data_IF_241319700518
#
_entry.id   IF_241319700518
#
_cell.length_a   1.000
_cell.length_b   1.000
_cell.length_c   1.000
_cell.angle_alpha   90.00
_cell.angle_beta   90.00
_cell.angle_gamma   90.00
#
_symmetry.space_group_name_H-M   'P 1'
#
loop_
_entity.id
_entity.type
_entity.pdbx_description
1 polymer ?
#
# COMPACT_ATOMS: atom_id res chain seq x y z
N UNK A 1 0.62 31.31 -7.09
CA UNK A 1 0.61 30.14 -6.76
C UNK A 1 -1.01 30.29 -5.71
N UNK A 2 -1.41 30.93 -5.00
CA UNK A 2 -2.67 30.67 -4.19
C UNK A 2 -4.13 30.84 -5.14
N UNK A 3 -3.71 31.74 -6.32
CA UNK A 3 -5.20 31.63 -7.10
C UNK A 3 -5.53 30.21 -7.80
N UNK A 4 -4.21 29.78 -8.06
CA UNK A 4 -3.87 28.52 -8.96
C UNK A 4 -4.61 27.28 -8.11
N UNK A 5 -4.36 27.38 -6.97
CA UNK A 5 -5.02 26.27 -5.94
C UNK A 5 -6.34 26.61 -5.56
N UNK A 6 -6.86 28.13 -5.56
CA UNK A 6 -8.37 27.93 -5.56
C UNK A 6 -9.30 28.12 -6.66
N UNK A 7 -8.68 28.00 -7.78
CA UNK A 7 -9.50 27.68 -8.79
C UNK A 7 -9.26 25.89 -9.21
N UNK A 8 -8.20 25.23 -9.30
CA UNK A 8 -7.98 23.89 -8.88
C UNK A 8 -9.38 23.50 -7.96
N UNK A 9 -9.20 24.13 -6.56
CA UNK A 9 -10.67 23.72 -5.84
C UNK A 9 -11.85 23.98 -6.11
N UNK A 10 -12.15 25.21 -6.93
CA UNK A 10 -13.67 25.51 -7.70
C UNK A 10 -13.95 24.62 -8.47
N UNK A 11 -13.01 23.99 -9.42
CA UNK A 11 -13.31 22.92 -10.27
C UNK A 11 -13.66 21.77 -9.66
N UNK A 12 -12.70 21.28 -8.85
CA UNK A 12 -12.84 20.46 -7.82
C UNK A 12 -14.47 20.11 -7.29
N UNK A 13 -14.95 21.17 -6.81
CA UNK A 13 -16.36 21.18 -5.89
C UNK A 13 -16.86 21.24 -7.35
N UNK A 14 -17.14 21.96 -8.13
CA UNK A 14 -17.86 21.90 -8.92
C UNK A 14 -18.34 20.70 -9.96
N UNK A 15 -17.50 20.06 -9.87
CA UNK A 15 -17.45 18.94 -10.61
C UNK A 15 -18.11 17.62 -9.31
N UNK A 16 -17.79 17.76 -7.98
CA UNK A 16 -18.39 17.13 -6.96
C UNK A 16 -20.10 17.47 -7.00
N UNK A 17 -20.56 18.66 -7.21
CA UNK A 17 -22.15 18.49 -7.12
C UNK A 17 -23.00 17.51 -8.63
N UNK A 18 -22.72 17.08 -9.49
CA UNK A 18 -23.11 15.98 -10.17
C UNK A 18 -22.85 15.09 -10.62
N UNK A 19 -21.71 14.67 -9.38
CA UNK A 19 -20.58 12.85 -9.62
C UNK A 19 -21.21 12.15 -8.04
N UNK A 20 -22.39 11.19 -8.29
CA UNK A 20 -22.80 11.08 -7.33
C UNK A 20 -21.56 9.82 -6.62
N UNK A 21 -20.51 10.77 -5.74
CA UNK A 21 -19.39 10.62 -4.68
C UNK A 21 -19.71 9.50 -4.02
N UNK A 22 -19.40 7.95 -3.82
CA UNK A 22 -19.81 6.98 -3.04
C UNK A 22 -18.91 7.03 -2.14
N UNK A 23 -19.22 7.16 -0.72
CA UNK A 23 -18.25 6.39 0.39
C UNK A 23 -18.18 5.08 0.72
N UNK A 24 -17.04 4.24 1.23
CA UNK A 24 -17.41 2.96 2.01
C UNK A 24 -16.01 2.12 2.58
N UNK A 25 -16.12 1.36 3.34
CA UNK A 25 -15.49 0.87 3.59
C UNK A 25 -14.94 -0.42 3.06
N UNK A 26 -13.33 -0.87 3.12
CA UNK A 26 -13.15 -2.02 2.61
C UNK A 26 -12.09 -2.54 3.89
N UNK A 27 -11.90 -4.76 3.82
CA UNK A 27 -11.09 -5.17 4.53
C UNK A 27 -10.40 -6.35 3.45
N UNK A 28 -9.71 -6.68 4.43
CA UNK A 28 -9.07 -7.80 3.44
C UNK A 28 -7.46 -8.59 4.42
N UNK A 29 -7.21 -8.90 4.03
CA UNK A 29 -5.87 -10.04 3.70
C UNK A 29 -5.00 -10.49 2.81
N UNK A 30 -3.86 -11.13 2.62
CA UNK A 30 -3.03 -11.15 2.09
C UNK A 30 -1.63 -11.74 2.33
N UNK A 31 -0.85 -11.59 1.42
CA UNK A 31 0.68 -12.57 1.35
C UNK A 31 1.58 -10.89 0.88
N UNK A 32 2.42 -11.16 1.56
CA UNK A 32 3.78 -9.98 1.19
C UNK A 32 5.01 -10.49 1.10
N UNK A 33 6.03 -10.06 0.53
CA UNK A 33 7.25 -10.16 0.78
C UNK A 33 8.42 -9.28 0.67
N UNK A 34 9.14 -9.49 1.37
CA UNK A 34 10.32 -8.53 1.45
C UNK A 34 11.69 -8.71 1.22
N UNK A 35 11.51 -8.15 -0.12
CA UNK A 35 13.47 -8.25 -0.84
C UNK A 35 14.02 -7.75 -0.25
N UNK A 36 14.92 -7.83 0.49
CA UNK A 36 16.16 -7.50 0.96
C UNK A 36 17.61 -8.15 0.32
N UNK A 37 18.21 -7.34 -0.57
CA UNK A 37 20.06 -7.03 -0.81
C UNK A 37 20.44 -6.33 -0.29
N UNK A 38 20.88 -7.33 1.04
CA UNK A 38 22.48 -6.85 1.62
C UNK A 38 23.74 -7.12 1.47
N UNK A 39 24.49 -6.17 0.67
CA UNK A 39 26.14 -6.83 0.46
C UNK A 39 26.55 -7.16 1.39
N UNK A 40 26.82 -8.21 2.01
CA UNK A 40 28.31 -8.18 2.91
C UNK A 40 29.36 -8.71 2.45
N UNK A 41 30.40 -7.45 2.25
CA UNK A 41 31.95 -7.67 2.01
C UNK A 41 32.43 -8.57 2.28
N UNK A 42 31.78 -9.18 4.19
CA UNK A 42 33.13 -10.00 4.61
C UNK A 42 32.77 -11.77 4.38
N UNK A 43 32.23 -11.98 3.37
CA UNK A 43 31.70 -13.46 3.06
C UNK A 43 32.21 -13.26 0.96
N UNK A 44 33.38 -13.04 0.64
CA UNK A 44 33.20 -13.16 -0.73
C UNK A 44 32.92 -14.87 -0.90
N UNK A 45 32.20 -15.03 -1.83
CA UNK A 45 31.59 -16.45 -2.47
C UNK A 45 30.54 -17.05 -1.65
N UNK A 46 30.17 -16.77 -0.83
CA UNK A 46 28.66 -17.32 -0.63
C UNK A 46 26.97 -16.29 -0.74
N UNK A 47 26.75 -16.54 -1.95
CA UNK A 47 25.02 -15.61 -2.11
C UNK A 47 24.63 -16.44 -1.27
N UNK A 48 24.08 -15.94 0.01
CA UNK A 48 23.23 -16.47 0.80
C UNK A 48 22.22 -15.62 0.16
N UNK A 49 21.41 -15.90 -0.57
CA UNK A 49 19.79 -15.94 -0.77
C UNK A 49 19.10 -16.10 0.50
N UNK A 50 18.89 -15.03 1.00
CA UNK A 50 18.52 -15.04 2.42
C UNK A 50 16.68 -15.27 2.13
N UNK A 51 16.00 -16.31 2.47
CA UNK A 51 14.68 -16.18 1.82
C UNK A 51 14.21 -15.23 2.51
N UNK A 52 13.31 -14.57 1.53
CA UNK A 52 12.35 -13.48 1.27
C UNK A 52 11.61 -13.67 2.69
N UNK A 53 11.12 -12.41 4.13
CA UNK A 53 10.75 -12.88 4.50
C UNK A 53 9.39 -12.86 4.54
N UNK A 54 8.59 -13.76 4.78
CA UNK A 54 6.87 -13.91 4.00
C UNK A 54 6.29 -12.95 5.27
N UNK A 55 5.58 -12.39 4.74
CA UNK A 55 4.30 -11.55 5.88
C UNK A 55 3.12 -12.21 5.17
N UNK A 56 2.00 -11.94 6.34
CA UNK A 56 0.71 -11.89 6.37
C UNK A 56 0.29 -10.36 6.67
N UNK A 57 -0.04 -9.93 5.65
CA UNK A 57 -0.69 -8.46 5.97
C UNK A 57 -2.27 -8.33 5.94
N UNK A 58 -2.73 -7.77 7.17
CA UNK A 58 -4.00 -7.35 6.62
C UNK A 58 -4.55 -5.92 6.94
N UNK A 59 -5.62 -5.35 6.37
CA UNK A 59 -5.98 -3.97 6.10
C UNK A 59 -7.01 -3.71 6.08
N UNK A 60 -7.92 -2.89 6.50
CA UNK A 60 -9.12 -2.03 6.70
C UNK A 60 -8.88 -0.71 6.89
N UNK A 61 -10.21 0.03 6.19
CA UNK A 61 -9.77 1.25 6.30
C UNK A 61 -11.62 1.91 5.30
N UNK A 62 -11.23 3.11 5.17
CA UNK A 62 -12.68 3.67 4.21
C UNK A 62 -11.99 4.26 2.69
N UNK A 63 -12.75 4.67 1.58
CA UNK A 63 -12.45 5.13 0.81
C UNK A 63 -13.46 5.69 0.42
N UNK A 64 -13.19 6.61 -1.26
CA UNK A 64 -14.17 7.39 -1.74
C UNK A 64 -14.34 7.13 -3.23
N UNK A 65 -15.26 7.07 -3.73
CA UNK A 65 -15.23 6.67 -5.32
C UNK A 65 -15.94 7.88 -5.87
N UNK A 66 -14.84 8.56 -6.94
CA UNK A 66 -15.72 9.84 -7.59
C UNK A 66 -15.57 9.35 -8.91
N UNK A 67 -16.74 9.11 -9.99
CA UNK A 67 -17.31 8.92 -10.70
C UNK A 67 -16.81 9.98 -11.93
N UNK A 68 -16.21 10.15 -12.71
CA UNK A 68 -15.08 11.25 -13.60
C UNK A 68 -15.70 11.15 -14.89
N UNK A 69 -16.31 9.69 -15.28
CA UNK A 69 -17.30 9.39 -16.45
C UNK A 69 -18.10 8.09 -16.22
N UNK A 70 -18.71 7.77 -17.58
CA UNK A 70 -19.89 6.74 -17.20
C UNK A 70 -19.03 5.21 -16.82
N UNK A 71 -17.53 5.38 -17.49
CA UNK A 71 -17.24 4.33 -16.82
C UNK A 71 -15.80 4.36 -16.18
N UNK A 72 -15.67 5.90 -15.84
CA UNK A 72 -13.99 5.84 -15.18
C UNK A 72 -14.53 6.45 -13.20
N UNK A 73 -13.84 6.00 -12.93
CA UNK A 73 -14.00 6.21 -11.33
C UNK A 73 -12.66 6.41 -10.51
N UNK A 74 -12.66 7.27 -10.11
CA UNK A 74 -11.17 7.55 -9.21
C UNK A 74 -11.53 7.23 -7.85
N UNK A 75 -10.53 6.48 -7.49
CA UNK A 75 -10.85 5.66 -5.70
C UNK A 75 -9.57 6.38 -5.14
N UNK A 76 -10.07 6.96 -3.92
CA UNK A 76 -8.97 7.24 -2.92
C UNK A 76 -9.39 6.71 -1.87
N UNK A 77 -8.55 6.20 -1.39
CA UNK A 77 -8.23 5.59 0.05
C UNK A 77 -7.30 5.94 1.21
N UNK A 78 -8.30 5.28 2.44
CA UNK A 78 -7.32 5.54 3.82
C UNK A 78 -7.05 4.31 4.77
N UNK A 79 -6.35 3.54 4.15
CA UNK A 79 -6.37 2.45 4.74
C UNK A 79 -5.13 2.12 5.64
N UNK A 80 -5.32 1.36 7.02
CA UNK A 80 -4.38 0.94 7.76
C UNK A 80 -4.22 -0.50 7.50
N UNK A 81 -2.98 -0.83 7.13
CA UNK A 81 -2.28 -1.96 6.83
C UNK A 81 -1.50 -2.68 8.07
N UNK A 82 -1.58 -3.60 8.50
CA UNK A 82 -0.51 -4.03 9.45
C UNK A 82 0.41 -5.79 8.67
N UNK A 83 1.41 -5.36 8.34
CA UNK A 83 2.69 -6.66 8.01
C UNK A 83 2.98 -7.22 8.98
N UNK A 84 2.87 -8.26 9.22
CA UNK A 84 3.05 -9.16 10.40
C UNK A 84 4.11 -10.44 9.61
N UNK A 85 5.60 -10.72 9.70
CA UNK A 85 5.88 -11.59 9.55
C UNK A 85 6.29 -12.26 10.22
N UNK A 86 6.35 -14.02 9.67
CA UNK A 86 6.09 -14.94 10.20
C UNK A 86 7.81 -15.53 10.57
N UNK A 87 8.21 -16.06 11.48
CA UNK A 87 9.44 -16.84 11.68
C UNK A 87 9.95 -16.63 13.13
N UNK A 88 11.24 -16.54 13.53
CA UNK A 88 12.28 -16.38 14.61
C UNK A 88 12.14 -14.89 14.37
N UNK A 89 11.28 -14.20 15.71
CA UNK A 89 11.48 -12.35 15.93
C UNK A 89 10.44 -12.20 15.12
N UNK A 90 8.99 -12.30 15.03
CA UNK A 90 7.77 -11.84 14.92
C UNK A 90 7.91 -10.25 15.05
N UNK A 91 8.35 -9.61 13.24
CA UNK A 91 8.12 -8.13 13.76
C UNK A 91 6.94 -8.15 13.06
N UNK A 92 6.08 -6.63 13.47
CA UNK A 92 5.33 -5.87 12.71
C UNK A 92 5.13 -4.72 12.46
N UNK A 93 4.78 -4.44 11.45
CA UNK A 93 5.09 -2.92 10.49
C UNK A 93 3.42 -2.89 10.24
N UNK A 94 3.71 -1.41 10.90
CA UNK A 94 2.14 -0.86 10.84
C UNK A 94 2.40 0.49 9.91
N UNK A 95 1.35 0.28 9.07
CA UNK A 95 1.17 1.23 7.48
C UNK A 95 -0.31 2.28 7.97
N UNK A 96 0.22 3.45 7.12
CA UNK A 96 -1.16 4.10 6.83
C UNK A 96 -0.55 4.42 5.26
N UNK A 97 -2.00 3.88 4.59
CA UNK A 97 -1.76 3.69 2.96
C UNK A 97 -2.62 4.97 2.59
N UNK A 98 -2.35 5.52 1.32
CA UNK A 98 -2.99 6.34 0.84
C UNK A 98 -3.21 6.17 -0.49
N UNK A 99 -3.98 5.17 -1.24
CA UNK A 99 -4.27 4.79 -2.73
C UNK A 99 -4.73 5.75 -3.22
N UNK A 100 -3.86 6.21 -4.29
CA UNK A 100 -5.21 6.93 -5.15
C UNK A 100 -5.07 6.14 -7.04
N UNK A 101 -6.15 5.23 -7.46
CA UNK A 101 -6.09 5.00 -8.38
C UNK A 101 -7.25 4.99 -9.50
N UNK A 102 -7.33 5.17 -10.71
CA UNK A 102 -7.99 4.94 -11.81
C UNK A 102 -8.68 3.57 -11.74
N UNK A 103 -9.96 3.41 -11.69
CA UNK A 103 -10.86 2.14 -11.93
C UNK A 103 -11.84 2.85 -13.42
N UNK A 104 -11.79 1.13 -14.24
CA UNK A 104 -12.56 1.25 -15.54
C UNK A 104 -13.50 0.46 -14.90
N UNK A 105 -14.89 0.67 -15.22
CA UNK A 105 -15.99 -0.19 -15.50
C UNK A 105 -16.84 -0.74 -16.46
N UNK A 106 -16.41 -2.68 -16.54
CA UNK A 106 -17.11 -3.61 -17.73
C UNK A 106 -17.78 -4.43 -17.02
N UNK A 107 -19.11 -3.87 -16.70
CA UNK A 107 -20.17 -4.05 -15.91
C UNK A 107 -20.21 -5.12 -15.14
N UNK A 108 -19.58 -4.36 -13.84
CA UNK A 108 -19.25 -4.38 -12.55
C UNK A 108 -17.93 -5.25 -12.56
N UNK A 109 -17.26 -5.86 -13.59
CA UNK A 109 -15.68 -5.48 -13.29
C UNK A 109 -14.91 -4.52 -13.47
N UNK A 110 -14.01 -4.08 -12.74
CA UNK A 110 -13.35 -2.95 -12.35
C UNK A 110 -11.94 -3.13 -12.29
N UNK A 111 -11.15 -3.71 -13.20
CA UNK A 111 -9.68 -3.16 -12.90
C UNK A 111 -9.41 -1.84 -12.73
N UNK A 112 -8.07 -1.91 -12.39
CA UNK A 112 -7.89 -0.25 -11.05
C UNK A 112 -6.40 -0.44 -11.55
N UNK A 113 -5.78 0.70 -11.45
CA UNK A 113 -3.92 1.16 -11.73
C UNK A 113 -4.12 2.49 -11.26
N UNK A 114 -2.82 2.65 -10.23
CA UNK A 114 -2.61 3.80 -9.32
C UNK A 114 -1.26 3.58 -8.74
N UNK A 115 -1.62 4.64 -7.64
CA UNK A 115 -0.02 4.49 -6.58
C UNK A 115 -0.88 4.78 -5.31
N UNK A 116 0.19 5.00 -4.74
CA UNK A 116 -0.07 5.18 -3.14
C UNK A 116 1.22 5.35 -2.52
N UNK A 117 0.86 6.57 -1.24
CA UNK A 117 2.05 6.57 -0.47
C UNK A 117 1.47 6.32 1.15
N UNK A 118 2.59 6.01 1.39
CA UNK A 118 2.01 5.37 2.75
C UNK A 118 3.37 5.93 3.78
N UNK A 119 2.04 5.90 5.31
CA UNK A 119 3.72 6.77 6.18
C UNK A 119 3.55 5.67 7.62
N UNK A 120 4.50 4.67 7.94
CA UNK A 120 5.06 4.11 8.86
C UNK A 120 5.10 4.68 10.13
N UNK A 121 4.12 4.80 11.04
CA UNK A 121 4.36 4.94 12.57
C UNK A 121 5.23 4.40 13.63
N UNK A 122 5.12 3.07 13.03
CA UNK A 122 5.54 2.16 13.82
C UNK A 122 6.34 0.82 13.12
N UNK A 123 7.30 0.20 13.96
CA UNK A 123 7.59 -1.37 14.14
C UNK A 123 7.32 -1.84 15.50
N UNK A 124 6.46 -3.04 15.78
CA UNK A 124 7.03 -3.51 17.26
C UNK A 124 7.16 -5.26 16.64
N UNK A 125 8.54 -5.04 17.27
CA UNK A 125 8.88 -6.63 17.45
C UNK A 125 8.63 -7.02 18.64
N UNK A 126 8.11 -8.42 18.60
CA UNK A 126 7.79 -9.24 20.02
C UNK A 126 9.46 -10.58 20.28
N UNK A 127 10.34 -10.44 20.07
CA UNK A 127 11.47 -11.17 20.34
C UNK A 127 12.64 -10.90 19.83
N UNK A 128 13.52 -11.32 20.94
CA UNK A 128 15.45 -11.40 20.38
C UNK A 128 15.71 -9.67 20.62
N UNK A 129 16.82 -9.54 21.58
CA UNK A 129 17.19 -8.33 21.89
C UNK A 129 18.69 -7.70 20.53
N UNK A 130 18.68 -9.17 19.70
CA UNK A 130 20.19 -9.13 18.69
C UNK A 130 19.87 -8.72 16.78
N UNK A 131 18.03 -8.95 16.74
CA UNK A 131 18.45 -8.97 15.38
C UNK A 131 16.31 -8.45 14.98
N UNK A 132 16.24 -7.13 16.05
CA UNK A 132 15.21 -6.47 15.88
C UNK A 132 15.44 -5.31 15.06
N UNK A 133 15.06 -5.27 13.93
CA UNK A 133 14.60 -3.83 13.19
C UNK A 133 13.93 -3.01 14.49
N UNK A 134 14.86 -1.61 14.41
CA UNK A 134 14.61 -0.62 15.90
C UNK A 134 13.83 0.28 14.35
N UNK A 135 12.80 1.50 14.75
CA UNK A 135 12.53 2.27 14.16
C UNK A 135 13.10 3.37 13.23
N UNK A 136 14.60 3.74 13.86
CA UNK A 136 15.33 4.11 13.68
C UNK A 136 16.08 3.52 11.84
N UNK A 137 15.90 2.51 11.50
CA UNK A 137 16.71 1.93 10.65
C UNK A 137 15.76 1.88 9.51
N UNK A 138 14.62 2.05 9.48
CA UNK A 138 13.42 2.57 8.79
C UNK A 138 12.56 3.45 8.64
N UNK A 139 12.89 3.88 7.11
CA UNK A 139 12.43 5.19 6.62
C UNK A 139 10.67 5.20 6.57
N UNK A 140 10.06 6.56 7.21
CA UNK A 140 8.77 6.74 7.53
C UNK A 140 7.60 6.70 6.63
N UNK A 141 8.30 7.00 5.40
CA UNK A 141 7.47 7.07 4.15
C UNK A 141 8.02 6.22 3.08
N UNK A 142 6.76 5.66 2.72
CA UNK A 142 7.01 4.18 1.15
C UNK A 142 5.81 4.98 0.08
N UNK A 143 6.38 4.88 -0.52
CA UNK A 143 5.39 5.29 -2.17
C UNK A 143 5.88 3.91 -3.01
N UNK A 144 4.28 3.89 -3.94
CA UNK A 144 4.62 2.42 -5.37
C UNK A 144 3.32 2.57 -5.92
N UNK A 145 3.60 1.78 -6.67
CA UNK A 145 2.37 1.55 -7.74
C UNK A 145 1.18 0.51 -6.91
N UNK A 146 -0.24 0.82 -7.72
CA UNK A 146 -1.01 -0.13 -6.97
C UNK A 146 -1.94 -0.64 -8.35
N UNK A 147 -1.52 -2.36 -8.07
CA UNK A 147 -2.54 -2.69 -10.04
C UNK A 147 -3.63 -3.56 -9.15
N UNK A 148 -4.76 -3.54 -9.24
CA UNK A 148 -6.11 -4.13 -8.79
C UNK A 148 -7.42 -4.54 -9.68
N UNK A 149 -7.92 -5.90 -9.00
CA UNK A 149 -9.11 -6.17 -9.90
C UNK A 149 -10.39 -5.76 -8.86
N UNK A 150 -11.47 -5.07 -9.14
CA UNK A 150 -12.85 -5.32 -8.13
C UNK A 150 -13.88 -6.07 -9.25
N UNK A 151 -14.74 -6.77 -8.10
CA UNK A 151 -15.81 -7.23 -9.01
C UNK A 151 -16.92 -6.81 -7.94
N UNK A 152 -17.99 -6.26 -9.15
CA UNK A 152 -19.19 -5.90 -7.96
C UNK A 152 -20.36 -7.08 -7.72
N UNK A 153 -20.78 -7.64 -6.52
CA UNK A 153 -21.65 -8.32 -6.82
C UNK A 153 -23.29 -7.87 -6.95
N UNK A 154 -23.61 -6.27 -6.29
CA UNK A 154 -24.09 -5.26 -6.61
C UNK A 154 -23.80 -3.97 -6.45
N UNK A 155 -24.42 -2.74 -6.30
CA UNK A 155 -24.28 -1.72 -5.94
C UNK A 155 -23.59 -1.37 -4.89
N UNK A 156 -23.76 -1.91 -3.94
CA UNK A 156 -22.86 -2.20 -2.19
C UNK A 156 -22.01 -2.87 -2.08
N UNK A 157 -21.70 -3.96 -2.32
CA UNK A 157 -21.10 -5.24 -2.21
C UNK A 157 -20.05 -5.56 -3.25
N UNK A 158 -18.64 -5.10 -2.91
CA UNK A 158 -17.63 -5.97 -3.91
C UNK A 158 -16.50 -6.42 -3.22
N UNK A 159 -15.88 -7.69 -4.06
CA UNK A 159 -14.48 -7.94 -3.68
C UNK A 159 -13.83 -7.49 -4.23
N UNK A 160 -12.19 -7.35 -4.02
CA UNK A 160 -11.36 -7.05 -4.70
C UNK A 160 -9.82 -7.40 -4.29
N UNK A 161 -9.21 -7.71 -5.41
CA UNK A 161 -7.72 -8.15 -5.22
C UNK A 161 -6.57 -7.08 -5.45
N UNK A 162 -5.60 -6.24 -4.87
CA UNK A 162 -4.87 -5.64 -4.94
C UNK A 162 -3.36 -5.99 -5.32
N UNK A 163 -2.52 -5.60 -6.13
CA UNK A 163 -0.94 -5.54 -6.07
C UNK A 163 -0.42 -4.48 -5.66
N UNK A 164 -0.10 -4.47 -4.41
CA UNK A 164 1.15 -2.99 -3.83
C UNK A 164 2.81 -3.56 -4.34
N UNK A 165 3.50 -2.55 -5.23
CA UNK A 165 4.61 -2.54 -5.59
C UNK A 165 5.15 -0.95 -5.17
N UNK A 166 6.09 -1.91 -4.02
CA UNK A 166 7.03 -0.64 -3.38
C UNK A 166 7.93 -0.37 -4.39
N UNK A 167 8.01 0.98 -4.27
CA UNK A 167 9.95 1.72 -5.30
C UNK A 167 10.19 2.49 -4.55
N UNK A 168 9.66 2.47 -3.43
CA UNK A 168 10.69 3.81 -2.09
C UNK A 168 11.76 2.15 -1.97
N UNK A 169 13.14 2.66 -1.15
CA UNK A 169 14.31 2.05 -0.39
C UNK A 169 13.70 2.22 1.00
N UNK A 170 13.10 1.37 1.60
CA UNK A 170 12.81 1.56 3.25
C UNK A 170 13.98 1.47 4.23
N UNK A 171 15.00 0.75 4.06
CA UNK A 171 16.41 1.14 4.82
C UNK A 171 16.72 2.40 4.85
N UNK A 172 17.03 3.30 5.98
CA UNK A 172 17.73 4.16 6.43
C UNK A 172 19.08 4.66 5.94
N UNK A 173 19.49 5.20 4.80
CA UNK A 173 20.86 5.09 4.36
C UNK A 173 22.07 5.00 5.65
N UNK A 174 22.86 3.88 5.60
CA UNK A 174 23.72 3.69 6.36
C UNK A 174 25.41 4.62 5.90
N UNK A 175 26.42 5.00 6.26
CA UNK A 175 26.77 5.95 5.05
C UNK A 175 28.36 4.78 4.68
N UNK A 176 28.13 3.49 4.87
CA UNK A 176 29.01 1.97 5.25
C UNK A 176 28.43 0.95 4.64
N UNK A 177 26.84 1.29 4.38
CA UNK A 177 26.33 0.32 3.22
C UNK A 177 25.01 1.05 2.52
N UNK A 178 25.73 1.68 1.26
CA UNK A 178 25.09 2.39 0.36
C UNK A 178 24.20 1.83 -0.73
N UNK A 179 24.68 0.34 -0.70
CA UNK A 179 24.19 -0.62 -1.99
C UNK A 179 22.71 -1.45 -1.15
N UNK A 180 22.35 -1.51 -0.05
CA UNK A 180 20.99 -2.41 0.80
C UNK A 180 20.09 -1.36 0.84
N UNK A 181 18.90 -2.39 -0.03
CA UNK A 181 17.40 -1.81 -0.76
C UNK A 181 17.20 -3.00 0.59
N UNK A 182 15.28 -2.14 1.02
CA UNK A 182 14.46 -3.22 0.99
C UNK A 182 13.15 -2.86 0.56
N UNK A 183 12.54 -3.29 -0.41
CA UNK A 183 10.92 -3.01 -0.88
C UNK A 183 10.50 -4.19 -0.51
N UNK A 184 9.30 -3.77 -0.33
CA UNK A 184 7.75 -3.96 -0.29
C UNK A 184 6.80 -4.63 -1.27
N UNK A 185 6.17 -5.96 -1.33
CA UNK A 185 5.43 -6.20 -2.23
C UNK A 185 4.30 -6.68 -1.48
N UNK A 186 3.16 -7.02 -2.09
CA UNK A 186 2.52 -7.70 -1.51
C UNK A 186 0.74 -7.65 -2.31
N UNK A 187 0.10 -9.28 -2.06
CA UNK A 187 -0.79 -8.95 -2.94
C UNK A 187 -2.14 -9.62 -1.78
N UNK A 188 -3.29 -8.78 -1.88
CA UNK A 188 -4.54 -8.16 -0.84
C UNK A 188 -5.19 -8.61 -1.62
N UNK A 189 -5.77 -9.45 -0.78
CA UNK A 189 -7.55 -10.08 -0.95
C UNK A 189 -8.60 -9.32 0.10
N UNK A 190 -9.58 -9.04 -0.28
CA UNK A 190 -10.45 -8.30 0.15
C UNK A 190 -12.25 -8.38 0.04
N UNK A 191 -13.31 -7.43 0.76
CA UNK A 191 -13.83 -7.31 0.43
C UNK A 191 -14.87 -5.54 0.62
N UNK A 192 -15.42 -4.90 0.18
CA UNK A 192 -15.59 -3.84 1.00
C UNK A 192 -16.91 -3.34 0.45
N UNK A 193 -17.42 -2.21 1.01
CA UNK A 193 -19.36 -1.65 0.98
C UNK A 193 -19.36 -0.56 0.79
N UNK A 194 -20.22 -0.01 0.14
CA UNK A 194 -20.85 1.08 -0.49
C UNK A 194 -21.63 1.46 0.48
N UNK A 195 -21.82 2.51 0.87
CA UNK A 195 -22.76 3.28 1.82
C UNK A 195 -23.75 3.91 1.01
#
# INVERSE_FOLDING_TARGET
MKKMITFVTLIAMTSMATAQVKFGARLGGGIGLMSKDVHDDRYEGQNKTDKEPFSTPFYGGFFVEIPTSEKLLLDLGAIYTNHSTTGKGKTMLHRIDVPLAIKYDISGFRPKVGGYVSYIPGVTSFEDKHRSFTRKDIEKFDYGALFGLEYNFNEKLFIETNFYLGLANLLTKDPRHSSDYLRTRSILIGVGHRF
#
